data_IF_452221101785
#
_entry.id   IF_452221101785
#
_cell.length_a   1.000
_cell.length_b   1.000
_cell.length_c   1.000
_cell.angle_alpha   90.00
_cell.angle_beta   90.00
_cell.angle_gamma   90.00
#
_symmetry.space_group_name_H-M   'P 1'
#
loop_
_entity.id
_entity.type
_entity.pdbx_description
1 polymer ?
#
# COMPACT_ATOMS: atom_id res chain seq x y z
N UNK A 1 -1.19 -0.89 -14.79
CA UNK A 1 -2.47 -0.28 -13.89
C UNK A 1 -2.06 -0.40 -12.42
N UNK A 2 -1.71 -1.63 -11.92
CA UNK A 2 -1.17 -1.99 -10.48
C UNK A 2 -0.20 -0.95 -9.60
N UNK A 3 0.79 -1.50 -10.58
CA UNK A 3 2.54 -0.66 -11.10
C UNK A 3 2.29 0.94 -10.88
N UNK A 4 1.47 1.56 -11.63
CA UNK A 4 1.27 2.88 -12.04
C UNK A 4 0.43 3.31 -10.75
N UNK A 5 -0.42 2.80 -10.30
CA UNK A 5 -0.93 3.04 -8.90
C UNK A 5 -0.44 3.56 -7.86
N UNK A 6 0.74 2.59 -7.70
CA UNK A 6 2.02 1.96 -6.50
C UNK A 6 2.72 3.22 -6.75
N UNK A 7 3.05 3.62 -7.98
CA UNK A 7 4.22 4.63 -8.48
C UNK A 7 4.00 5.91 -8.43
N UNK A 8 2.31 6.23 -8.73
CA UNK A 8 1.54 7.60 -8.25
C UNK A 8 1.45 7.93 -6.68
N UNK A 9 1.45 6.85 -5.66
CA UNK A 9 1.00 6.72 -4.50
C UNK A 9 2.56 7.02 -3.76
N UNK A 10 3.36 6.48 -3.81
CA UNK A 10 4.40 6.43 -3.74
C UNK A 10 5.36 8.28 -3.73
N UNK A 11 4.76 8.25 -5.23
CA UNK A 11 6.07 9.63 -5.45
C UNK A 11 5.54 10.55 -4.77
N UNK A 12 3.95 11.41 -4.24
CA UNK A 12 3.51 12.35 -3.71
C UNK A 12 4.74 12.50 -2.23
N UNK A 13 4.66 11.09 -1.51
CA UNK A 13 5.97 11.12 -0.44
C UNK A 13 7.26 11.43 -0.49
N UNK A 14 7.63 10.78 -1.63
CA UNK A 14 9.09 11.27 -2.00
C UNK A 14 9.52 12.88 -2.27
N UNK A 15 8.30 13.63 -3.11
CA UNK A 15 8.61 14.92 -3.21
C UNK A 15 8.52 15.41 -1.52
N UNK A 16 7.22 15.35 -0.69
CA UNK A 16 7.42 16.06 0.05
C UNK A 16 8.39 15.70 0.97
N UNK A 17 9.34 14.69 1.00
CA UNK A 17 10.44 14.36 1.87
C UNK A 17 11.36 15.32 1.48
N UNK A 18 11.53 15.40 -0.34
CA UNK A 18 12.59 16.45 -1.05
C UNK A 18 12.13 17.97 -0.44
N UNK A 19 11.36 18.42 -0.48
CA UNK A 19 10.83 19.40 -0.19
C UNK A 19 10.99 20.06 1.55
N UNK A 20 10.77 18.86 2.37
CA UNK A 20 11.23 19.01 3.61
C UNK A 20 12.47 19.33 3.85
N UNK A 21 13.46 18.32 3.19
CA UNK A 21 15.51 18.52 3.14
C UNK A 21 15.55 20.07 2.59
N UNK A 22 14.96 20.96 1.69
CA UNK A 22 15.41 21.59 0.94
C UNK A 22 14.74 23.10 2.22
N UNK A 23 13.87 22.50 2.87
CA UNK A 23 13.73 23.70 4.14
C UNK A 23 12.01 24.30 3.74
N UNK A 24 11.31 23.50 2.70
CA UNK A 24 9.56 24.01 2.78
C UNK A 24 9.03 22.87 3.62
N UNK A 25 7.88 23.29 3.90
CA UNK A 25 6.23 22.96 4.06
C UNK A 25 6.11 22.09 2.68
N UNK A 26 5.44 20.91 2.69
CA UNK A 26 4.58 20.61 1.93
C UNK A 26 3.29 19.76 2.21
N UNK A 27 1.42 20.04 1.58
CA UNK A 27 0.82 19.37 1.91
C UNK A 27 0.61 18.22 0.80
N UNK A 28 0.19 16.89 0.17
CA UNK A 28 -0.83 16.59 -0.01
C UNK A 28 -1.92 16.45 -0.11
N UNK A 29 -2.82 17.16 -1.11
CA UNK A 29 -4.35 16.76 -0.93
C UNK A 29 -5.20 15.89 -1.80
N UNK A 30 -5.82 14.97 -1.08
CA UNK A 30 -6.81 13.75 -2.22
C UNK A 30 -7.94 14.36 -1.61
N UNK A 31 -8.76 13.29 -2.22
CA UNK A 31 -9.96 13.26 -2.12
C UNK A 31 -11.24 14.08 -3.24
N UNK A 32 -12.46 14.17 -3.12
CA UNK A 32 -13.27 14.83 -3.90
C UNK A 32 -13.07 15.78 -4.86
N UNK A 33 -11.85 16.75 -4.71
CA UNK A 33 -11.92 17.48 -5.72
C UNK A 33 -10.62 16.70 -6.92
N UNK A 34 -10.27 16.06 -6.71
CA UNK A 34 -9.69 15.09 -7.42
C UNK A 34 -10.42 14.15 -8.59
N UNK A 35 -11.64 14.55 -8.24
CA UNK A 35 -12.66 13.51 -9.58
C UNK A 35 -13.45 14.41 -10.02
N UNK A 36 -13.45 15.69 -9.84
CA UNK A 36 -14.26 16.68 -10.20
C UNK A 36 -13.77 17.58 -11.65
N UNK A 37 -15.29 17.04 -12.42
CA UNK A 37 -14.96 17.22 -14.24
C UNK A 37 -14.66 18.32 -14.82
N UNK A 38 -14.86 19.80 -14.01
CA UNK A 38 -14.66 20.95 -14.58
C UNK A 38 -13.20 20.83 -14.07
N UNK A 39 -12.55 20.33 -12.77
CA UNK A 39 -11.21 20.68 -12.39
C UNK A 39 -10.46 19.24 -13.99
N UNK A 40 -11.13 18.53 -14.26
CA UNK A 40 -10.30 17.56 -15.32
C UNK A 40 -9.78 18.39 -16.32
N UNK A 41 -11.36 18.21 -17.03
CA UNK A 41 -11.44 19.34 -18.41
C UNK A 41 -10.33 20.71 -18.26
N UNK A 42 -10.51 21.61 -16.75
CA UNK A 42 -9.80 22.69 -17.10
C UNK A 42 -8.26 22.21 -16.98
N UNK A 43 -7.48 20.72 -16.35
CA UNK A 43 -6.40 20.25 -16.58
C UNK A 43 -5.78 19.93 -17.57
N UNK A 44 -7.22 19.57 -18.34
CA UNK A 44 -6.91 19.08 -19.54
C UNK A 44 -6.92 17.01 -19.87
N UNK A 45 -7.08 16.55 -18.68
CA UNK A 45 -7.42 14.94 -18.45
C UNK A 45 -8.09 14.43 -19.55
N UNK A 46 -7.57 13.52 -19.90
CA UNK A 46 -8.03 12.62 -21.36
C UNK A 46 -8.51 11.29 -20.64
N UNK A 47 -9.30 10.82 -21.42
CA UNK A 47 -9.99 9.50 -20.74
C UNK A 47 -9.07 8.67 -20.31
N UNK A 48 -9.29 8.54 -18.93
CA UNK A 48 -8.19 7.03 -18.57
C UNK A 48 -7.33 7.99 -17.90
N UNK A 49 -6.73 8.84 -17.97
CA UNK A 49 -6.15 9.82 -17.16
C UNK A 49 -6.92 10.18 -15.54
N UNK A 50 -6.24 9.97 -14.58
CA UNK A 50 -6.57 10.20 -13.40
C UNK A 50 -6.00 11.45 -12.08
N UNK A 51 -6.26 12.11 -11.83
CA UNK A 51 -5.41 13.16 -10.93
C UNK A 51 -5.25 12.27 -9.76
N UNK A 52 -4.11 12.34 -9.35
CA UNK A 52 -3.53 11.66 -8.14
C UNK A 52 -4.15 12.46 -7.03
N UNK A 53 -3.53 13.83 -6.82
CA UNK A 53 -3.74 14.61 -5.78
C UNK A 53 -3.14 16.04 -6.35
N UNK A 54 -3.48 17.05 -5.45
CA UNK A 54 -2.66 18.50 -5.68
C UNK A 54 -1.60 18.65 -4.39
N UNK A 55 -0.49 19.01 -4.82
CA UNK A 55 0.77 19.55 -4.09
C UNK A 55 0.43 21.16 -3.49
N UNK A 56 0.33 21.14 -2.24
CA UNK A 56 0.61 22.42 -2.36
C UNK A 56 2.35 22.77 -1.22
N UNK A 57 2.84 23.42 -1.74
CA UNK A 57 4.30 23.91 -1.27
C UNK A 57 4.47 25.39 -0.99
N UNK A 58 4.93 25.51 0.02
CA UNK A 58 5.75 27.28 0.86
C UNK A 58 6.58 26.60 1.52
N UNK A 59 7.20 28.06 2.26
CA UNK A 59 7.55 28.48 3.19
C UNK A 59 7.21 28.19 4.84
N UNK A 60 8.09 27.53 5.16
CA UNK A 60 7.74 27.15 6.80
C UNK A 60 7.36 28.53 7.50
N UNK A 61 6.49 28.84 8.20
CA UNK A 61 5.89 30.04 8.91
C UNK A 61 5.90 29.52 10.76
N UNK A 62 5.40 28.32 10.86
CA UNK A 62 4.77 27.96 11.96
C UNK A 62 5.30 26.27 12.11
N UNK A 63 5.86 26.11 12.96
CA UNK A 63 6.27 24.57 13.56
C UNK A 63 4.79 23.57 13.51
N UNK A 64 5.05 22.45 12.68
CA UNK A 64 3.45 21.57 13.05
C UNK A 64 3.26 20.70 14.46
N UNK A 65 2.24 20.74 15.08
CA UNK A 65 1.94 19.82 15.95
C UNK A 65 2.78 18.84 16.09
N UNK A 66 3.03 18.19 17.04
CA UNK A 66 3.95 16.57 17.21
C UNK A 66 2.68 15.59 16.75
N UNK A 67 3.21 14.73 15.66
CA UNK A 67 1.79 13.61 15.92
C UNK A 67 1.74 12.99 16.95
N UNK A 68 1.11 11.74 17.10
CA UNK A 68 1.45 10.53 18.00
C UNK A 68 2.00 9.87 16.99
N UNK A 69 3.41 8.84 17.55
CA UNK A 69 3.94 7.81 17.11
C UNK A 69 3.56 6.65 17.70
N UNK A 70 2.90 5.33 16.36
CA UNK A 70 2.44 3.89 16.63
C UNK A 70 4.02 3.28 16.91
N UNK A 71 4.05 2.38 17.65
CA UNK A 71 5.43 1.65 18.14
C UNK A 71 5.19 0.48 16.80
N UNK A 72 6.00 0.17 16.16
CA UNK A 72 6.52 -0.67 15.15
C UNK A 72 5.57 -1.75 15.74
N UNK A 73 6.48 -2.44 16.80
CA UNK A 73 5.80 -4.28 17.26
C UNK A 73 4.48 -4.46 17.04
N UNK A 74 3.13 -3.33 17.41
CA UNK A 74 2.25 -3.50 17.42
C UNK A 74 1.22 -3.77 15.26
N UNK A 75 2.46 -3.30 14.61
CA UNK A 75 1.89 -3.89 13.29
C UNK A 75 2.94 -4.56 12.91
N UNK A 76 3.64 -5.37 13.07
CA UNK A 76 4.83 -6.35 12.31
C UNK A 76 4.53 -7.49 13.21
N UNK A 77 4.74 -8.61 12.83
CA UNK A 77 4.54 -9.61 12.86
C UNK A 77 6.28 -10.43 12.10
N UNK A 78 6.31 -11.41 12.92
CA UNK A 78 8.24 -11.88 13.15
C UNK A 78 8.06 -13.44 12.23
N UNK A 79 8.65 -13.38 11.03
CA UNK A 79 7.98 -14.31 10.07
C UNK A 79 9.76 -15.82 11.23
N UNK A 80 8.86 -16.74 11.15
CA UNK A 80 9.06 -17.90 12.06
C UNK A 80 9.61 -19.43 11.25
N UNK A 81 10.56 -19.53 10.74
CA UNK A 81 11.01 -20.25 9.72
C UNK A 81 10.84 -22.00 10.21
N UNK A 82 10.96 -21.73 11.03
CA UNK A 82 10.89 -23.32 12.06
C UNK A 82 9.93 -23.76 12.37
N UNK A 83 8.40 -22.73 12.21
CA UNK A 83 6.90 -23.11 12.08
C UNK A 83 6.74 -23.41 10.96
N UNK A 84 6.78 -22.50 9.92
CA UNK A 84 6.72 -22.77 8.39
C UNK A 84 7.92 -23.85 7.91
N UNK A 85 8.71 -24.51 8.22
CA UNK A 85 8.86 -25.81 7.71
C UNK A 85 8.20 -27.25 8.73
N UNK A 86 8.06 -26.96 9.79
CA UNK A 86 6.69 -27.62 10.56
C UNK A 86 5.72 -28.21 9.76
N UNK A 87 4.88 -26.96 9.71
CA UNK A 87 3.46 -27.19 8.80
C UNK A 87 3.96 -27.82 7.82
N UNK A 88 5.07 -27.16 7.01
CA UNK A 88 5.41 -28.56 4.99
C UNK A 88 5.50 -30.09 5.79
N UNK A 89 6.32 -30.09 7.19
CA UNK A 89 7.15 -31.37 7.35
C UNK A 89 5.10 -32.02 7.54
N UNK A 90 4.36 -31.46 8.40
CA UNK A 90 3.09 -32.39 8.95
C UNK A 90 2.31 -32.53 7.64
N UNK A 91 1.81 -31.70 6.62
CA UNK A 91 1.55 -31.58 5.11
C UNK A 91 2.05 -33.32 4.29
N UNK A 92 2.92 -33.11 4.26
CA UNK A 92 3.93 -34.39 3.71
C UNK A 92 3.74 -35.72 4.64
N UNK A 93 3.38 -35.22 5.59
CA UNK A 93 2.79 -37.09 6.73
C UNK A 93 1.46 -37.30 6.70
N UNK A 94 1.18 -36.22 5.93
CA UNK A 94 -0.58 -37.19 5.86
C UNK A 94 -1.34 -37.94 4.64
N UNK A 95 -1.28 -39.01 4.75
CA UNK A 95 -1.49 -40.13 3.18
C UNK A 95 -2.47 -40.09 3.13
N UNK A 96 -2.81 -39.77 2.09
CA UNK A 96 -4.48 -39.79 0.86
C UNK A 96 -4.98 -40.83 1.49
N UNK A 97 -6.06 -40.24 2.66
CA UNK A 97 -6.97 -41.22 3.36
C UNK A 97 -8.36 -41.56 2.16
N UNK A 98 -7.72 -42.12 1.29
CA UNK A 98 -8.87 -42.81 -0.11
C UNK A 98 -8.46 -43.47 -0.35
N UNK A 99 -8.53 -44.74 0.23
CA UNK A 99 -8.24 -46.45 -0.15
C UNK A 99 -9.94 -46.72 0.10
N UNK A 100 -10.88 -46.94 -1.28
CA UNK A 100 -11.82 -46.75 -1.64
C UNK A 100 -10.83 -49.00 -1.34
N UNK A 101 -12.07 -49.49 -0.60
CA UNK A 101 -12.19 -50.62 -0.04
C UNK A 101 -13.48 -51.05 -1.13
N UNK A 102 -13.57 -51.22 -2.25
CA UNK A 102 -14.38 -52.36 -3.17
C UNK A 102 -14.14 -53.05 -3.48
N UNK A 103 -14.74 -54.28 -2.49
CA UNK A 103 -15.75 -55.30 -2.43
C UNK A 103 -14.64 -56.48 -3.40
N UNK A 104 -14.18 -57.37 -2.91
CA UNK A 104 -14.12 -58.61 -3.16
C UNK A 104 -15.77 -59.53 -3.16
N UNK A 105 -16.24 -59.65 -4.53
CA UNK A 105 -17.34 -60.60 -4.68
C UNK A 105 -16.93 -61.22 -6.15
N UNK A 106 -17.30 -62.34 -6.70
CA UNK A 106 -17.20 -62.65 -8.30
C UNK A 106 -16.18 -63.48 -8.49
#
# INVERSE_FOLDING_TARGET
MREQWLAAGAAPGNFLNAAHQLGFGAIVLSGERCFDPALHSALGLREGEHLAGFISLGSITSQPSPRATVAPSSMRTAWQAEQAAAVTSQALLQPDGNHDSHGSDL
#
